data_IF_238965739866
#
_entry.id   IF_238965739866
#
_cell.length_a   1.000
_cell.length_b   1.000
_cell.length_c   1.000
_cell.angle_alpha   90.00
_cell.angle_beta   90.00
_cell.angle_gamma   90.00
#
_symmetry.space_group_name_H-M   'P 1'
#
loop_
_entity.id
_entity.type
_entity.pdbx_description
1 polymer ?
#
# COMPACT_ATOMS: atom_id res chain seq x y z
N UNK A 1 16.80 -17.84 40.33
CA UNK A 1 15.36 -18.52 38.92
C UNK A 1 14.95 -18.01 38.47
N UNK A 2 15.19 -17.52 36.88
CA UNK A 2 14.44 -16.99 35.98
C UNK A 2 12.91 -17.87 35.93
N UNK A 3 12.12 -17.04 36.19
CA UNK A 3 10.95 -16.78 36.31
C UNK A 3 10.70 -17.43 34.48
N UNK A 4 9.53 -18.31 33.57
CA UNK A 4 9.62 -18.27 32.49
C UNK A 4 9.09 -16.97 31.87
N UNK A 5 9.53 -16.76 31.38
CA UNK A 5 8.62 -15.43 30.46
C UNK A 5 7.42 -15.77 29.76
N UNK A 6 6.44 -14.98 30.49
CA UNK A 6 4.94 -15.12 29.54
C UNK A 6 5.21 -15.85 27.96
N UNK A 7 3.92 -16.61 27.69
CA UNK A 7 4.36 -16.43 26.28
C UNK A 7 3.93 -15.55 25.85
N UNK A 8 4.45 -15.16 24.40
CA UNK A 8 4.31 -13.62 23.85
C UNK A 8 2.60 -13.74 23.04
N UNK A 9 1.83 -12.50 23.23
CA UNK A 9 0.72 -12.69 22.92
C UNK A 9 0.22 -13.38 21.50
N UNK A 10 -0.72 -13.54 21.52
CA UNK A 10 -1.43 -13.83 20.08
C UNK A 10 -1.96 -12.52 19.47
N UNK A 11 -1.16 -12.12 18.62
CA UNK A 11 -1.69 -10.72 17.80
C UNK A 11 -2.33 -10.71 16.69
N UNK A 12 -2.52 -12.12 15.84
CA UNK A 12 -3.15 -12.17 14.90
C UNK A 12 -3.57 -13.86 15.03
N UNK A 13 -5.39 -13.57 14.54
CA UNK A 13 -6.45 -14.73 14.80
C UNK A 13 -6.01 -15.73 13.50
N UNK A 14 -6.15 -17.10 13.61
CA UNK A 14 -5.85 -17.99 12.52
C UNK A 14 -7.65 -17.84 12.05
N UNK A 15 -7.37 -17.39 10.46
CA UNK A 15 -8.50 -17.37 9.51
C UNK A 15 -9.02 -18.29 8.66
N UNK A 16 -10.40 -18.61 8.76
CA UNK A 16 -10.38 -19.96 7.60
C UNK A 16 -10.20 -19.67 6.15
N UNK A 17 -9.48 -20.35 5.54
CA UNK A 17 -8.99 -20.32 4.42
C UNK A 17 -9.61 -20.97 3.23
N UNK A 18 -10.90 -20.47 2.68
CA UNK A 18 -11.78 -20.66 1.98
C UNK A 18 -11.37 -20.99 0.05
N UNK A 19 -11.25 -21.58 -0.68
CA UNK A 19 -10.65 -21.74 -2.06
C UNK A 19 -12.08 -20.91 -2.75
N UNK A 20 -13.35 -20.32 -2.51
CA UNK A 20 -13.51 -19.39 -2.78
C UNK A 20 -12.96 -17.96 -2.76
N UNK A 21 -13.01 -17.57 -1.81
CA UNK A 21 -12.10 -16.15 -1.16
C UNK A 21 -10.71 -16.34 -1.75
N UNK A 22 -10.14 -17.40 -1.96
CA UNK A 22 -8.81 -17.32 -3.07
C UNK A 22 -9.42 -17.10 -4.61
N UNK A 23 -10.02 -17.41 -5.09
CA UNK A 23 -10.44 -17.19 -6.18
C UNK A 23 -11.06 -15.22 -6.58
N UNK A 24 -11.61 -15.51 -5.42
CA UNK A 24 -12.74 -13.96 -5.74
C UNK A 24 -10.78 -13.30 -5.35
N UNK A 25 -9.85 -13.27 -4.26
CA UNK A 25 -8.62 -12.46 -4.36
C UNK A 25 -7.81 -11.86 -5.93
N UNK A 26 -8.19 -13.58 -6.34
CA UNK A 26 -7.15 -13.18 -7.80
C UNK A 26 -7.88 -12.42 -8.82
N UNK A 27 -9.08 -12.54 -9.01
CA UNK A 27 -9.94 -11.75 -10.03
C UNK A 27 -10.24 -10.39 -9.88
N UNK A 28 -10.38 -10.46 -8.27
CA UNK A 28 -10.94 -8.86 -8.23
C UNK A 28 -9.95 -7.72 -7.45
N UNK A 29 -8.71 -8.76 -7.33
CA UNK A 29 -7.48 -8.24 -6.48
C UNK A 29 -7.37 -7.21 -5.30
N UNK A 30 -8.31 -7.93 -4.54
CA UNK A 30 -8.51 -7.13 -2.78
C UNK A 30 -9.83 -8.33 -2.25
N UNK A 31 -9.40 -8.56 -1.15
CA UNK A 31 -10.12 -9.20 -0.06
C UNK A 31 -10.10 -8.43 1.18
N UNK A 32 -11.24 -8.40 1.79
CA UNK A 32 -11.47 -7.99 3.39
C UNK A 32 -11.17 -9.27 3.92
N UNK A 33 -10.49 -8.84 5.56
CA UNK A 33 -10.01 -10.34 6.08
C UNK A 33 -10.81 -9.68 7.75
N UNK A 34 -12.12 -10.04 7.62
CA UNK A 34 -12.73 -9.93 9.09
C UNK A 34 -11.80 -10.40 10.24
N UNK A 35 -11.31 -9.49 11.47
CA UNK A 35 -10.73 -9.83 12.57
C UNK A 35 -9.22 -10.52 12.42
N UNK A 36 -8.75 -10.08 11.41
CA UNK A 36 -6.82 -10.68 10.89
C UNK A 36 -6.81 -10.45 12.38
N UNK A 37 -6.64 -9.36 13.04
CA UNK A 37 -5.87 -8.73 14.05
C UNK A 37 -6.53 -8.66 15.71
N UNK A 38 -6.25 -9.59 16.42
CA UNK A 38 -6.76 -9.43 17.96
C UNK A 38 -6.76 -8.46 18.73
N UNK A 39 -7.56 -7.96 19.40
CA UNK A 39 -7.58 -6.61 20.59
C UNK A 39 -6.13 -6.72 21.29
N UNK A 40 -5.26 -7.43 21.11
CA UNK A 40 -3.79 -7.15 21.78
C UNK A 40 -3.01 -6.46 20.71
N UNK A 41 -3.41 -6.40 19.71
CA UNK A 41 -2.77 -5.51 18.68
C UNK A 41 -3.14 -3.87 18.24
N UNK A 42 -4.33 -3.94 18.56
CA UNK A 42 -4.98 -2.71 18.07
C UNK A 42 -4.12 -1.11 18.89
N UNK A 43 -4.20 -1.51 20.33
CA UNK A 43 -3.58 -0.34 21.02
C UNK A 43 -2.28 0.02 20.57
N UNK A 44 -1.63 -1.07 20.55
CA UNK A 44 0.13 -1.26 20.05
C UNK A 44 0.64 -0.29 19.55
N UNK A 45 -0.46 -1.24 17.86
CA UNK A 45 -0.74 0.01 16.82
C UNK A 45 -0.96 1.29 16.76
N UNK A 46 -1.95 1.61 17.51
CA UNK A 46 -2.50 3.48 17.56
C UNK A 46 -1.06 3.60 17.89
N UNK A 47 -0.32 3.53 19.46
CA UNK A 47 0.88 3.82 20.12
C UNK A 47 2.09 4.28 18.97
N UNK A 48 2.38 2.93 17.97
CA UNK A 48 3.36 3.36 17.26
C UNK A 48 2.67 4.52 16.38
N UNK A 49 1.70 4.32 15.94
CA UNK A 49 1.29 5.42 15.13
C UNK A 49 1.36 6.35 15.89
N UNK A 50 0.56 7.11 16.70
CA UNK A 50 0.42 8.27 17.44
C UNK A 50 2.15 8.82 17.91
N UNK A 51 2.77 7.94 18.24
CA UNK A 51 4.47 8.21 18.27
C UNK A 51 5.35 8.96 17.18
N UNK A 52 4.80 8.48 15.92
CA UNK A 52 6.04 8.51 14.84
C UNK A 52 5.43 9.28 13.88
N UNK A 53 3.71 9.61 13.66
CA UNK A 53 3.10 10.34 13.18
C UNK A 53 3.73 11.65 12.58
N UNK A 54 3.96 11.98 11.60
CA UNK A 54 4.95 13.67 11.33
C UNK A 54 3.81 14.49 11.13
N UNK A 55 3.05 15.93 11.30
CA UNK A 55 2.49 16.63 10.03
C UNK A 55 2.78 16.66 8.88
N UNK A 56 2.23 16.62 8.10
CA UNK A 56 1.85 16.74 6.73
C UNK A 56 3.01 17.96 5.92
N UNK A 57 3.76 17.61 5.14
CA UNK A 57 4.55 18.61 4.07
C UNK A 57 3.56 19.02 3.22
N UNK A 58 3.77 20.46 2.36
CA UNK A 58 2.71 20.74 1.30
C UNK A 58 2.78 20.08 -0.10
N UNK A 59 3.43 19.36 -0.13
CA UNK A 59 4.13 18.82 -1.23
C UNK A 59 3.89 16.92 -1.27
N UNK A 60 3.66 16.41 -0.38
CA UNK A 60 3.17 15.00 -0.04
C UNK A 60 2.44 14.59 1.50
N UNK A 61 0.96 14.41 0.78
CA UNK A 61 -0.50 14.11 1.82
C UNK A 61 -1.08 15.28 2.32
N UNK A 62 -1.01 16.29 1.31
CA UNK A 62 -2.08 17.44 1.51
C UNK A 62 -3.56 16.95 2.13
N UNK A 63 -3.98 15.82 1.74
CA UNK A 63 -5.16 15.35 2.50
C UNK A 63 -5.37 14.52 3.55
N UNK A 64 -4.07 14.52 4.08
CA UNK A 64 -4.12 14.01 5.78
C UNK A 64 -3.39 14.92 7.01
N UNK A 65 -3.93 14.39 7.52
CA UNK A 65 -3.25 16.04 8.98
C UNK A 65 -1.55 15.22 9.29
N UNK A 66 -1.59 14.11 9.25
CA UNK A 66 -0.10 13.52 9.41
C UNK A 66 0.23 12.16 8.97
N UNK A 67 1.52 11.96 8.59
CA UNK A 67 1.89 10.79 7.31
C UNK A 67 3.74 10.41 8.16
N UNK A 68 3.48 9.26 7.85
CA UNK A 68 4.90 8.52 8.20
C UNK A 68 5.26 7.53 7.17
N UNK A 69 5.74 7.63 6.06
CA UNK A 69 6.15 6.64 5.03
C UNK A 69 6.59 5.29 5.72
N UNK A 70 7.31 5.32 6.68
CA UNK A 70 8.55 4.64 7.69
C UNK A 70 7.99 4.72 9.15
N UNK A 71 7.26 3.89 9.23
CA UNK A 71 6.98 3.36 10.94
C UNK A 71 8.44 2.37 11.13
N UNK A 72 8.62 2.68 11.96
CA UNK A 72 9.79 1.43 12.73
C UNK A 72 8.96 0.28 12.65
N UNK A 73 10.28 -1.05 11.91
CA UNK A 73 9.72 -2.15 11.73
C UNK A 73 10.00 -3.42 13.21
N UNK A 74 9.95 -2.75 14.63
CA UNK A 74 10.42 -2.81 15.44
C UNK A 74 9.58 -3.10 16.51
N UNK A 75 9.32 -3.90 17.78
CA UNK A 75 8.42 -3.71 18.42
C UNK A 75 6.96 -4.61 18.00
N UNK A 76 5.80 -3.98 18.06
CA UNK A 76 4.83 -4.57 17.78
C UNK A 76 4.46 -5.18 16.03
N UNK A 77 5.25 -4.05 14.97
CA UNK A 77 5.54 -4.94 13.86
C UNK A 77 6.12 -6.12 13.63
N UNK A 78 7.36 -6.19 14.71
CA UNK A 78 8.38 -7.44 14.30
C UNK A 78 7.40 -8.76 14.86
N UNK A 79 6.56 -8.35 16.31
CA UNK A 79 5.94 -9.01 16.99
C UNK A 79 4.68 -9.67 15.94
N UNK A 80 4.05 -8.80 15.08
CA UNK A 80 3.38 -9.47 13.67
C UNK A 80 3.84 -10.32 12.48
N UNK A 81 5.03 -9.90 12.17
CA UNK A 81 5.65 -10.25 11.10
C UNK A 81 6.14 -11.37 11.75
N UNK A 82 6.14 -12.19 13.30
CA UNK A 82 6.67 -13.65 13.87
C UNK A 82 5.31 -14.44 13.97
N UNK A 83 3.93 -14.13 13.81
CA UNK A 83 3.13 -14.71 13.83
C UNK A 83 2.80 -15.77 12.53
N UNK A 84 2.74 -16.75 13.06
CA UNK A 84 2.63 -18.00 11.55
C UNK A 84 1.24 -17.89 10.97
N UNK A 85 -0.22 -17.15 11.65
CA UNK A 85 -1.16 -17.23 11.47
C UNK A 85 -1.40 -15.95 10.02
N UNK A 86 -0.20 -14.87 10.11
CA UNK A 86 -0.27 -13.93 9.10
C UNK A 86 0.64 -14.31 8.18
N UNK A 87 1.40 -15.03 7.79
CA UNK A 87 2.13 -15.70 6.79
C UNK A 87 1.63 -16.70 6.34
N UNK A 88 0.85 -17.67 7.42
CA UNK A 88 -0.33 -18.60 6.75
C UNK A 88 -1.66 -17.93 5.47
N UNK A 89 -1.93 -16.89 6.33
CA UNK A 89 -3.47 -16.19 5.66
C UNK A 89 -2.35 -15.29 4.17
N UNK A 90 -1.90 -15.14 4.26
CA UNK A 90 -0.87 -13.61 3.46
C UNK A 90 -0.28 -15.58 2.16
N UNK A 91 0.29 -16.32 2.65
CA UNK A 91 0.93 -16.98 1.28
C UNK A 91 -0.09 -17.82 1.02
N UNK A 92 -1.33 -17.98 1.32
CA UNK A 92 -2.59 -19.01 0.63
C UNK A 92 -2.87 -18.02 -0.11
N UNK A 93 -3.54 -16.73 0.03
CA UNK A 93 -4.16 -15.93 -0.84
C UNK A 93 -3.62 -15.36 -2.05
N UNK A 94 -1.85 -15.13 -1.86
CA UNK A 94 -0.83 -14.43 -2.72
C UNK A 94 -0.44 -15.61 -3.73
N UNK A 95 -0.07 -16.23 -3.38
CA UNK A 95 0.57 -17.74 -3.97
C UNK A 95 1.86 -17.71 -3.79
N UNK A 96 2.46 -17.24 -2.84
CA UNK A 96 3.84 -16.46 -2.49
C UNK A 96 4.02 -16.29 -1.50
N UNK A 97 5.76 -16.44 -0.91
CA UNK A 97 5.83 -16.08 0.35
C UNK A 97 5.92 -14.63 0.02
N UNK A 98 5.83 -13.50 1.15
CA UNK A 98 6.02 -12.23 1.06
C UNK A 98 7.15 -11.49 2.02
N UNK A 99 7.87 -10.65 1.01
CA UNK A 99 9.05 -10.16 1.57
C UNK A 99 7.83 -8.48 2.40
N UNK A 100 8.10 -8.11 3.68
CA UNK A 100 7.38 -7.26 4.24
C UNK A 100 8.75 -6.09 3.90
N UNK A 101 8.40 -5.10 3.25
CA UNK A 101 8.98 -3.91 2.78
C UNK A 101 9.22 -2.84 3.95
N UNK A 102 7.87 -2.37 3.65
CA UNK A 102 7.53 -0.90 4.63
C UNK A 102 6.57 -0.67 5.31
N UNK A 103 6.71 -0.09 5.96
CA UNK A 103 5.24 0.15 6.96
C UNK A 103 4.79 1.60 6.86
N UNK A 104 3.33 1.95 6.69
CA UNK A 104 3.48 3.28 6.63
C UNK A 104 2.14 3.71 7.80
N UNK A 105 2.26 4.77 8.45
CA UNK A 105 1.11 5.77 9.39
C UNK A 105 0.13 6.39 8.37
N UNK A 106 -0.78 6.35 9.28
CA UNK A 106 -1.48 8.17 8.42
C UNK A 106 -2.53 8.19 9.11
N UNK A 107 -2.50 9.57 9.51
CA UNK A 107 -4.27 10.09 10.02
C UNK A 107 -5.00 11.10 9.42
N UNK A 108 -6.07 11.13 8.91
CA UNK A 108 -7.04 11.61 8.19
C UNK A 108 -7.76 12.44 9.36
N UNK A 109 -7.81 14.07 9.21
CA UNK A 109 -8.87 14.40 10.56
C UNK A 109 -10.12 14.96 9.30
N UNK A 110 -11.03 15.10 10.60
CA UNK A 110 -12.37 15.72 9.86
C UNK A 110 -12.37 16.72 8.68
N UNK A 111 -12.96 16.66 7.63
CA UNK A 111 -13.19 17.37 6.58
C UNK A 111 -12.15 17.12 5.48
N UNK A 112 -11.39 16.02 5.92
CA UNK A 112 -10.44 15.77 5.18
C UNK A 112 -10.44 14.72 4.06
N UNK A 113 -9.75 14.56 3.06
CA UNK A 113 -9.80 13.16 1.93
C UNK A 113 -9.16 12.05 1.52
N UNK A 114 -7.55 12.30 2.01
CA UNK A 114 -6.85 11.49 2.14
C UNK A 114 -5.91 11.38 0.48
N UNK A 115 -5.76 10.07 0.04
CA UNK A 115 -5.12 10.37 -1.69
C UNK A 115 -6.47 10.26 -2.23
N UNK A 116 -6.40 11.15 -3.60
CA UNK A 116 -7.26 10.91 -4.48
C UNK A 116 -6.51 9.74 -5.35
N UNK A 117 -8.21 9.04 -6.72
CA UNK A 117 -7.66 8.18 -7.54
C UNK A 117 -6.75 7.46 -7.34
N UNK A 118 -5.18 6.80 -7.12
CA UNK A 118 -4.32 6.44 -7.76
C UNK A 118 -4.17 4.46 -7.37
N UNK A 119 -2.57 4.19 -7.90
CA UNK A 119 -2.64 2.90 -7.75
C UNK A 119 -1.49 3.24 -6.67
N UNK A 120 -0.24 1.73 -6.60
CA UNK A 120 0.74 1.94 -5.68
C UNK A 120 1.85 2.23 -6.42
N UNK A 121 1.49 2.82 -7.30
CA UNK A 121 3.04 3.17 -8.27
C UNK A 121 4.24 3.25 -7.45
N UNK A 122 4.36 4.65 -6.48
CA UNK A 122 5.30 4.63 -5.74
C UNK A 122 5.88 3.15 -4.80
N UNK A 123 5.41 3.01 -4.45
CA UNK A 123 5.40 2.62 -3.28
C UNK A 123 5.91 0.62 -3.58
N UNK A 124 5.44 0.64 -5.48
CA UNK A 124 6.71 -0.79 -5.74
C UNK A 124 7.25 -0.60 -7.18
N UNK A 125 7.69 1.03 -7.35
CA UNK A 125 7.91 1.02 -8.54
C UNK A 125 9.81 0.63 -8.80
N UNK A 126 10.47 -0.09 -7.59
CA UNK A 126 11.55 -1.12 -7.78
C UNK A 126 11.39 -2.55 -8.14
N UNK A 127 10.61 -2.78 -8.37
CA UNK A 127 9.92 -4.29 -9.12
C UNK A 127 8.93 -4.03 -10.61
N UNK A 128 9.78 -5.11 -11.35
CA UNK A 128 9.08 -5.72 -12.55
C UNK A 128 7.65 -5.05 -12.87
N UNK A 129 7.20 -4.36 -13.85
CA UNK A 129 5.34 -4.49 -13.72
C UNK A 129 4.59 -5.85 -13.56
N UNK A 130 4.91 -6.54 -13.77
CA UNK A 130 4.52 -8.15 -13.93
C UNK A 130 4.96 -8.71 -12.32
N UNK A 131 5.41 -7.87 -11.51
CA UNK A 131 6.29 -9.13 -10.34
C UNK A 131 5.01 -8.63 -9.10
N UNK A 132 4.52 -9.32 -8.72
CA UNK A 132 2.58 -9.52 -7.32
C UNK A 132 3.83 -8.69 -6.26
N UNK A 133 3.09 -7.78 -5.33
CA UNK A 133 3.21 -6.79 -4.47
C UNK A 133 1.70 -6.69 -4.27
N UNK A 134 1.71 -6.46 -2.73
CA UNK A 134 0.34 -6.18 -2.37
C UNK A 134 0.57 -5.32 -0.99
N UNK A 135 -0.79 -4.80 -0.43
CA UNK A 135 -1.16 -3.69 0.62
C UNK A 135 -1.51 -4.53 1.58
N UNK A 136 -1.40 -4.62 2.86
CA UNK A 136 -2.37 -4.44 3.82
C UNK A 136 -2.57 -3.59 4.71
N UNK A 137 -4.07 -3.39 4.67
CA UNK A 137 -4.34 -1.99 5.39
C UNK A 137 -5.56 -2.01 6.56
N UNK A 138 -5.00 -1.44 7.60
CA UNK A 138 -5.30 -2.13 9.29
C UNK A 138 -5.90 -0.86 9.14
N UNK A 139 -7.46 -0.17 9.48
CA UNK A 139 -7.92 0.71 10.37
C UNK A 139 -7.80 0.80 11.99
N UNK A 140 -7.18 1.60 12.52
CA UNK A 140 -7.15 1.67 13.93
C UNK A 140 -8.55 2.34 14.77
N UNK A 141 -9.47 2.14 14.24
CA UNK A 141 -10.66 2.92 14.71
C UNK A 141 -12.01 2.60 13.68
N UNK A 142 -12.77 2.28 13.90
CA UNK A 142 -14.27 1.74 12.87
C UNK A 142 -13.74 2.59 11.99
N UNK A 143 -14.62 1.89 10.44
CA UNK A 143 -15.02 2.62 9.27
C UNK A 143 -16.65 2.55 9.16
N UNK A 144 -17.01 3.39 8.82
CA UNK A 144 -18.83 3.47 8.57
C UNK A 144 -18.84 4.21 6.90
N UNK A 145 -18.88 3.41 5.70
CA UNK A 145 -18.89 4.33 4.92
C UNK A 145 -20.46 5.29 4.72
N UNK A 146 -21.59 4.55 4.84
CA UNK A 146 -22.57 5.47 5.05
C UNK A 146 -23.01 6.15 6.46
N UNK A 147 -21.92 6.57 6.78
CA UNK A 147 -22.08 7.73 7.92
C UNK A 147 -20.90 8.59 7.86
N UNK A 148 -20.13 8.42 8.74
CA UNK A 148 -18.74 8.93 9.05
C UNK A 148 -17.62 9.02 7.85
N UNK A 149 -17.84 7.89 7.00
CA UNK A 149 -17.05 7.74 5.74
C UNK A 149 -15.66 7.75 6.06
N UNK A 150 -14.50 8.15 5.83
CA UNK A 150 -12.82 8.16 5.97
C UNK A 150 -12.41 6.68 5.89
N UNK A 151 -13.10 5.69 5.48
CA UNK A 151 -12.52 4.45 4.67
C UNK A 151 -11.60 4.47 3.44
N UNK A 152 -11.18 3.53 2.61
CA UNK A 152 -10.94 3.46 1.59
C UNK A 152 -12.22 3.39 0.81
N UNK A 153 -11.91 3.68 -0.99
CA UNK A 153 -13.02 3.06 -1.62
C UNK A 153 -11.82 2.99 -2.79
N UNK A 154 -12.36 1.71 -3.65
CA UNK A 154 -11.35 0.98 -4.65
C UNK A 154 -12.17 0.21 -5.62
N UNK A 155 -11.73 0.12 -6.99
CA UNK A 155 -12.41 -0.31 -7.93
C UNK A 155 -11.64 -2.19 -8.20
N UNK A 156 -12.46 -3.10 -8.72
CA UNK A 156 -11.90 -4.31 -8.49
C UNK A 156 -11.02 -4.23 -9.75
N UNK A 157 -10.11 -5.18 -10.22
CA UNK A 157 -9.24 -5.35 -11.17
C UNK A 157 -10.09 -5.94 -12.33
N UNK A 158 -11.06 -7.01 -12.04
CA UNK A 158 -11.85 -7.39 -13.16
C UNK A 158 -12.58 -6.62 -13.91
N UNK A 159 -12.67 -4.77 -13.51
CA UNK A 159 -12.92 -3.95 -14.12
C UNK A 159 -11.99 -2.91 -14.73
N UNK A 160 -11.13 -2.68 -13.76
CA UNK A 160 -9.78 -2.21 -13.70
C UNK A 160 -8.30 -2.42 -13.74
N UNK A 161 -7.34 -2.44 -14.06
CA UNK A 161 -5.97 -2.89 -13.28
C UNK A 161 -5.37 -2.05 -13.71
N UNK A 162 -4.54 -1.78 -12.97
CA UNK A 162 -3.37 -0.57 -12.99
C UNK A 162 -1.99 -1.05 -13.69
N UNK A 163 -1.90 -2.34 -13.68
CA UNK A 163 -1.06 -3.31 -14.55
C UNK A 163 -0.56 -3.01 -16.19
N UNK A 164 -1.25 -2.13 -16.71
CA UNK A 164 -0.74 -1.35 -17.67
C UNK A 164 -0.50 -0.18 -17.95
N UNK A 165 -0.60 0.60 -16.32
CA UNK A 165 0.30 1.93 -16.10
C UNK A 165 1.56 1.41 -15.71
N UNK A 166 1.73 -0.01 -14.90
CA UNK A 166 2.80 -0.17 -14.71
C UNK A 166 3.58 -0.18 -15.67
N UNK A 167 2.84 -1.04 -16.99
CA UNK A 167 4.26 -1.18 -18.09
C UNK A 167 4.17 -0.28 -18.52
N UNK A 168 3.32 0.76 -18.76
CA UNK A 168 3.30 2.36 -19.32
C UNK A 168 4.53 3.21 -18.50
N UNK A 169 4.64 2.83 -17.70
CA UNK A 169 5.66 3.41 -16.64
C UNK A 169 6.94 3.15 -17.29
N UNK A 170 7.13 1.61 -17.69
CA UNK A 170 8.45 0.97 -17.70
C UNK A 170 8.63 1.27 -19.25
N UNK A 171 7.88 1.60 -19.98
CA UNK A 171 8.17 1.84 -21.53
C UNK A 171 8.38 3.50 -21.16
N UNK A 172 8.04 4.58 -20.63
CA UNK A 172 8.12 5.70 -20.40
C UNK A 172 9.81 6.27 -20.16
N UNK A 173 10.00 4.90 -18.47
CA UNK A 173 11.08 5.09 -18.15
C UNK A 173 12.21 4.85 -18.84
N UNK A 174 12.00 3.86 -20.03
CA UNK A 174 13.16 3.46 -20.73
C UNK A 174 13.51 4.84 -22.03
N UNK A 175 12.56 5.80 -22.35
CA UNK A 175 12.56 6.17 -23.33
C UNK A 175 13.06 7.88 -22.33
N UNK A 176 13.00 7.78 -21.34
CA UNK A 176 13.65 8.84 -20.46
C UNK A 176 15.21 8.48 -19.89
N UNK A 177 15.11 7.30 -20.32
CA UNK A 177 17.07 6.69 -20.03
C UNK A 177 17.38 6.86 -21.37
N UNK A 178 17.35 7.08 -22.29
CA UNK A 178 17.45 6.81 -23.97
C UNK A 178 17.86 8.59 -24.14
N UNK A 179 16.91 9.48 -22.95
CA UNK A 179 17.34 10.89 -23.37
C UNK A 179 15.85 11.21 -24.56
N UNK A 180 15.31 10.66 -24.44
CA UNK A 180 13.75 11.31 -25.22
C UNK A 180 12.64 11.75 -24.26
N UNK A 181 12.39 12.82 -25.26
CA UNK A 181 10.98 13.72 -24.65
C UNK A 181 9.91 12.60 -23.81
N UNK A 182 9.16 12.98 -23.12
CA UNK A 182 7.77 12.31 -22.88
C UNK A 182 6.83 13.32 -22.98
N UNK A 183 6.99 14.18 -22.66
CA UNK A 183 6.27 15.45 -22.27
C UNK A 183 4.88 15.52 -22.95
N UNK A 184 4.94 15.26 -24.45
CA UNK A 184 3.31 15.08 -24.70
C UNK A 184 2.49 13.94 -24.24
N UNK A 185 3.02 12.86 -24.15
CA UNK A 185 2.52 11.38 -23.24
C UNK A 185 2.24 11.82 -21.97
N UNK A 186 3.15 12.60 -21.26
CA UNK A 186 2.98 13.02 -20.03
C UNK A 186 1.59 13.66 -19.75
N UNK A 187 1.30 14.57 -20.86
CA UNK A 187 0.75 15.77 -20.26
C UNK A 187 -0.96 15.18 -20.85
N UNK A 188 -0.84 14.33 -21.86
CA UNK A 188 -2.04 13.24 -22.10
C UNK A 188 -2.49 12.41 -20.94
N UNK A 189 -1.73 11.74 -19.98
CA UNK A 189 -1.76 10.85 -19.18
C UNK A 189 -2.52 11.97 -18.06
N UNK A 190 -1.69 12.82 -17.46
CA UNK A 190 -2.02 13.98 -16.46
C UNK A 190 -3.54 14.22 -16.80
N UNK A 191 -4.02 14.50 -18.14
CA UNK A 191 -4.84 15.01 -18.46
C UNK A 191 -6.46 13.91 -18.39
N UNK A 192 -5.96 12.70 -18.39
CA UNK A 192 -6.52 11.55 -18.30
C UNK A 192 -7.03 10.66 -16.93
N UNK A 193 -6.26 10.85 -16.29
CA UNK A 193 -5.87 10.90 -14.61
C UNK A 193 -5.92 11.77 -13.43
N UNK A 194 -6.22 13.15 -14.33
CA UNK A 194 -6.79 14.14 -13.04
C UNK A 194 -7.71 13.85 -12.40
N UNK A 195 -8.04 14.38 -11.01
CA UNK A 195 -9.16 14.43 -9.98
C UNK A 195 -9.20 15.08 -8.99
N UNK A 196 -10.47 16.18 -9.77
CA UNK A 196 -11.19 15.31 -11.00
C UNK A 196 -10.88 15.22 -12.38
N UNK A 197 -11.32 14.30 -13.00
CA UNK A 197 -10.73 13.90 -14.58
C UNK A 197 -11.96 13.20 -15.19
N UNK A 198 -11.48 12.73 -16.48
CA UNK A 198 -12.17 11.72 -17.07
C UNK A 198 -12.50 10.98 -16.78
N UNK A 199 -11.45 9.85 -15.95
CA UNK A 199 -12.13 8.60 -15.45
C UNK A 199 -12.60 8.62 -13.59
N UNK A 200 -12.33 10.27 -12.66
CA UNK A 200 -12.87 10.35 -11.64
C UNK A 200 -14.38 9.66 -11.69
N UNK A 201 -15.14 10.08 -12.76
CA UNK A 201 -16.75 9.71 -12.02
C UNK A 201 -17.14 8.17 -12.44
N UNK A 202 -16.33 7.93 -13.83
CA UNK A 202 -16.25 6.06 -13.86
C UNK A 202 -15.97 5.28 -12.56
N UNK A 203 -14.96 5.71 -11.85
CA UNK A 203 -14.19 4.51 -11.00
C UNK A 203 -15.28 5.29 -9.45
N UNK A 204 -15.84 6.50 -9.65
CA UNK A 204 -16.88 7.05 -8.55
C UNK A 204 -18.07 6.47 -8.77
N UNK A 205 -18.39 5.61 -9.95
CA UNK A 205 -19.37 4.37 -10.65
C UNK A 205 -19.39 3.36 -10.04
N UNK A 206 -18.27 2.91 -10.09
CA UNK A 206 -17.79 1.49 -9.86
C UNK A 206 -17.30 1.05 -8.45
N UNK A 207 -17.08 1.94 -7.83
CA UNK A 207 -16.67 1.97 -6.39
C UNK A 207 -16.96 1.15 -5.52
N UNK A 208 -16.32 0.60 -4.69
CA UNK A 208 -16.53 -0.42 -3.53
C UNK A 208 -16.08 -0.16 -2.26
N UNK A 209 -16.50 0.36 -1.11
CA UNK A 209 -16.42 0.69 0.04
C UNK A 209 -16.84 0.31 0.97
N UNK A 210 -15.94 -1.01 2.08
CA UNK A 210 -16.38 -1.58 2.98
C UNK A 210 -16.29 -1.21 4.74
N UNK A 211 -17.19 -1.43 5.14
CA UNK A 211 -16.90 -0.96 7.10
C UNK A 211 -16.25 -2.19 7.47
N UNK A 212 -15.49 -1.65 8.30
CA UNK A 212 -14.48 -2.08 9.04
C UNK A 212 -14.62 -1.96 10.81
N UNK A 213 -14.41 -3.00 11.15
CA UNK A 213 -13.79 -3.02 12.59
C UNK A 213 -12.14 -2.59 13.34
N UNK A 214 -11.75 -2.33 14.35
CA UNK A 214 -10.75 -2.79 14.67
C UNK A 214 -10.41 -4.08 15.00
N UNK A 215 -9.69 -4.41 14.31
CA UNK A 215 -9.15 -6.12 14.45
C UNK A 215 -9.32 -6.35 12.60
N UNK A 216 -10.21 -5.79 11.90
CA UNK A 216 -10.06 -5.86 9.90
C UNK A 216 -9.16 -5.76 9.56
N UNK A 217 -8.89 -6.33 8.55
CA UNK A 217 -7.81 -5.81 7.79
C UNK A 217 -8.47 -5.90 6.02
N UNK A 218 -7.92 -5.26 5.26
CA UNK A 218 -8.20 -5.38 3.14
C UNK A 218 -6.57 -5.24 2.70
N UNK A 219 -6.52 -6.83 2.29
CA UNK A 219 -5.35 -6.80 1.64
C UNK A 219 -5.71 -7.05 0.11
N UNK A 220 -5.03 -6.14 -0.70
CA UNK A 220 -4.86 -6.04 -2.18
C UNK A 220 -3.72 -5.60 -2.57
N UNK A 221 -3.84 -5.77 -4.26
CA UNK A 221 -2.87 -6.11 -5.22
C UNK A 221 -2.37 -4.44 -5.41
N UNK A 222 -0.78 -4.07 -6.12
CA UNK A 222 -0.60 -3.07 -6.10
C UNK A 222 -0.98 -2.26 -7.46
N UNK A 223 -1.80 -3.36 -7.72
CA UNK A 223 -2.46 -2.76 -9.76
C UNK A 223 -4.01 -2.28 -8.85
N UNK A 224 -4.43 -2.13 -7.85
CA UNK A 224 -5.61 -2.21 -7.68
C UNK A 224 -5.94 -0.31 -7.28
N UNK A 225 -7.07 -0.10 -8.22
CA UNK A 225 -7.01 1.16 -8.10
C UNK A 225 -7.62 1.85 -7.01
N UNK A 226 -7.45 2.78 -6.13
CA UNK A 226 -8.18 3.03 -5.11
C UNK A 226 -7.72 4.69 -4.61
N UNK A 227 -8.84 5.01 -3.97
CA UNK A 227 -8.59 6.36 -2.83
C UNK A 227 -9.02 6.68 -1.68
N UNK A 228 -8.43 7.02 -0.68
CA UNK A 228 -9.67 7.29 0.41
C UNK A 228 -11.14 8.42 0.28
N UNK A 229 -11.77 7.77 1.26
CA UNK A 229 -12.93 8.15 1.62
C UNK A 229 -12.50 10.03 2.26
N UNK A 230 -13.37 10.68 2.28
CA UNK A 230 -13.64 11.77 3.10
C UNK A 230 -14.15 11.45 4.74
N UNK A 231 -13.58 11.82 5.49
CA UNK A 231 -13.87 11.71 7.44
C UNK A 231 -14.79 12.62 7.56
N UNK A 232 -16.19 12.39 7.13
CA UNK A 232 -17.14 13.71 7.40
C UNK A 232 -17.59 13.98 8.74
N UNK A 233 -18.65 14.40 9.24
CA UNK A 233 -18.62 15.12 10.52
C UNK A 233 -19.26 13.97 11.65
N UNK A 234 -18.81 13.77 12.63
CA UNK A 234 -19.42 12.56 13.23
C UNK A 234 -18.74 12.73 14.41
N UNK A 235 -18.59 11.32 15.15
CA UNK A 235 -18.21 11.23 16.56
C UNK A 235 -16.17 11.46 16.57
N UNK A 236 -15.54 10.58 15.47
CA UNK A 236 -14.33 11.10 15.42
C UNK A 236 -14.00 11.91 14.58
N UNK A 237 -13.11 13.37 15.75
CA UNK A 237 -12.32 13.87 15.17
C UNK A 237 -10.95 13.51 14.04
N UNK A 238 -10.36 12.45 14.23
CA UNK A 238 -9.70 11.95 13.50
C UNK A 238 -9.82 10.16 13.40
N UNK A 239 -9.08 10.01 12.05
CA UNK A 239 -8.57 8.04 11.82
C UNK A 239 -7.65 7.88 11.55
N UNK A 240 -6.70 7.08 12.32
CA UNK A 240 -5.55 6.19 11.94
C UNK A 240 -5.59 4.97 11.28
N UNK A 241 -4.58 4.60 10.22
CA UNK A 241 -4.29 3.25 9.85
C UNK A 241 -2.91 3.08 9.79
N UNK A 242 -2.65 1.42 9.76
CA UNK A 242 -1.44 1.14 9.44
C UNK A 242 -1.25 0.51 7.97
N UNK A 243 -0.67 1.08 7.15
CA UNK A 243 -0.11 0.14 5.93
C UNK A 243 0.71 -0.48 5.67
N UNK A 244 0.72 -2.13 5.75
CA UNK A 244 1.90 -3.13 5.23
C UNK A 244 2.12 -2.82 3.52
N UNK A 245 3.43 -2.86 3.53
CA UNK A 245 3.55 -2.94 1.78
C UNK A 245 4.62 -4.02 1.76
N UNK A 246 3.68 -5.55 1.06
CA UNK A 246 4.55 -6.80 0.60
C UNK A 246 5.15 -7.03 -0.20
N UNK A 247 5.99 -7.75 -0.78
CA UNK A 247 6.37 -8.09 -2.13
C UNK A 247 6.53 -9.38 -2.16
N UNK A 248 6.20 -9.89 -3.41
CA UNK A 248 6.63 -11.75 -3.54
C UNK A 248 8.06 -11.71 -3.52
N UNK A 249 8.60 -12.66 -3.05
CA UNK A 249 9.99 -13.17 -2.70
C UNK A 249 10.43 -13.31 -4.15
N UNK A 250 9.87 -13.70 -5.05
CA UNK A 250 10.24 -14.57 -6.14
C UNK A 250 10.86 -12.58 -6.94
N UNK A 251 10.20 -11.48 -6.74
CA UNK A 251 10.24 -10.33 -7.64
C UNK A 251 11.73 -10.31 -7.35
N UNK A 252 11.65 -9.11 -9.18
CA UNK A 252 13.42 -8.96 -9.38
C UNK A 252 13.15 -7.66 -9.53
N UNK A 253 14.30 -6.95 -8.81
CA UNK A 253 15.04 -5.47 -9.24
C UNK A 253 14.78 -5.35 -10.80
N UNK A 254 13.49 -3.68 -10.75
CA UNK A 254 13.68 -3.25 -11.83
C UNK A 254 14.09 -1.62 -11.53
N UNK A 255 15.66 -0.87 -11.40
CA UNK A 255 16.22 -0.10 -11.18
C UNK A 255 15.67 1.23 -12.34
N UNK A 256 15.35 0.61 -13.37
CA UNK A 256 14.68 1.57 -14.67
C UNK A 256 13.42 1.97 -14.02
N UNK A 257 12.55 0.91 -13.81
CA UNK A 257 11.40 1.70 -13.35
C UNK A 257 11.11 2.50 -11.97
N UNK A 258 12.33 2.35 -11.38
CA UNK A 258 12.40 3.13 -10.08
C UNK A 258 13.19 3.89 -10.35
N UNK A 259 13.75 4.92 -11.43
CA UNK A 259 14.43 5.87 -11.43
C UNK A 259 13.16 6.88 -12.43
N UNK A 260 12.76 6.20 -13.11
CA UNK A 260 11.68 6.85 -14.21
C UNK A 260 10.74 7.21 -13.00
N UNK A 261 9.86 6.82 -12.39
CA UNK A 261 8.87 7.13 -11.09
C UNK A 261 9.83 7.70 -9.94
N UNK A 262 10.59 7.69 -9.47
CA UNK A 262 11.77 8.36 -8.99
C UNK A 262 11.80 9.92 -9.63
N UNK A 263 11.98 10.12 -10.64
CA UNK A 263 12.23 11.51 -11.19
C UNK A 263 10.70 12.04 -11.55
N UNK A 264 9.64 11.48 -11.68
CA UNK A 264 7.98 11.72 -11.43
C UNK A 264 7.33 11.87 -10.65
N UNK A 265 8.10 11.85 -9.29
CA UNK A 265 7.28 11.01 -7.95
C UNK A 265 5.97 9.97 -8.10
N UNK A 266 6.47 9.01 -8.25
CA UNK A 266 5.49 8.37 -9.24
C UNK A 266 4.41 8.61 -9.77
N UNK A 267 4.56 9.56 -10.67
CA UNK A 267 3.52 9.53 -11.92
C UNK A 267 4.07 9.68 -12.92
N UNK A 268 4.38 8.15 -13.49
CA UNK A 268 5.12 8.38 -14.74
C UNK A 268 3.84 7.40 -15.53
N UNK A 269 3.16 6.55 -15.45
CA UNK A 269 1.96 6.47 -15.94
C UNK A 269 0.48 6.57 -15.70
N UNK A 270 0.67 7.93 -15.05
CA UNK A 270 -0.21 8.95 -14.83
C UNK A 270 0.10 10.32 -15.25
N UNK A 271 1.35 10.39 -15.33
CA UNK A 271 1.33 11.84 -16.36
C UNK A 271 1.55 13.09 -14.90
N UNK A 272 2.23 12.58 -13.78
CA UNK A 272 2.24 13.51 -12.70
C UNK A 272 3.52 14.11 -13.06
N UNK A 273 3.98 15.20 -13.02
CA UNK A 273 5.50 15.65 -12.65
C UNK A 273 5.64 16.29 -11.43
N UNK A 274 5.72 15.65 -10.34
CA UNK A 274 5.99 17.01 -9.23
C UNK A 274 7.23 17.23 -8.86
N UNK A 275 8.42 16.80 -9.69
CA UNK A 275 9.76 17.07 -9.86
C UNK A 275 9.99 15.62 -8.70
N UNK A 276 11.48 15.74 -8.85
CA UNK A 276 12.36 14.49 -8.49
C UNK A 276 12.31 13.86 -6.85
N UNK A 277 11.68 13.01 -6.28
CA UNK A 277 12.25 12.70 -5.25
C UNK A 277 13.33 12.34 -4.88
N UNK A 278 13.54 13.60 -3.43
CA UNK A 278 15.39 13.12 -2.82
C UNK A 278 15.05 13.04 -0.64
N UNK A 279 15.69 11.83 -0.86
CA UNK A 279 15.51 10.25 -0.85
C UNK A 279 14.84 9.97 -0.05
N UNK A 280 14.53 8.82 0.12
CA UNK A 280 14.72 7.28 -0.47
C UNK A 280 13.25 6.62 -0.94
N UNK A 281 13.05 5.32 -1.78
CA UNK A 281 11.91 4.25 -1.73
C UNK A 281 12.83 3.30 -0.85
N UNK A 282 11.98 2.55 -1.02
CA UNK A 282 12.41 0.64 0.11
C UNK A 282 13.82 0.29 -1.06
N UNK A 283 13.44 0.13 -2.13
CA UNK A 283 13.99 -0.28 -3.46
C UNK A 283 15.49 0.59 -3.47
N UNK A 284 15.62 1.79 -2.86
CA UNK A 284 16.82 2.35 -3.00
C UNK A 284 18.11 1.87 -1.89
N UNK A 285 17.85 0.54 -1.01
CA UNK A 285 18.24 0.39 -0.31
C UNK A 285 19.39 -1.22 -0.81
N UNK A 286 19.24 -1.26 -2.10
CA UNK A 286 19.11 -2.81 -3.28
C UNK A 286 20.17 -2.32 -3.61
N UNK A 287 21.64 -2.79 -3.02
CA UNK A 287 23.16 -1.91 -3.45
C UNK A 287 24.09 -2.87 -3.37
N UNK A 288 23.51 -4.27 -3.07
CA UNK A 288 24.24 -5.52 -3.26
C UNK A 288 23.71 -6.43 -4.71
N UNK A 289 22.56 -6.48 -5.17
CA UNK A 289 22.04 -7.28 -6.23
C UNK A 289 21.83 -5.97 -7.31
N UNK A 290 21.74 -6.47 -8.54
CA UNK A 290 21.68 -6.09 -10.12
C UNK A 290 20.43 -6.06 -10.58
N UNK A 291 20.44 -5.34 -11.98
CA UNK A 291 18.92 -5.19 -12.58
C UNK A 291 18.57 -6.63 -12.56
N UNK A 292 16.83 -7.38 -12.72
CA UNK A 292 16.65 -8.43 -12.73
C UNK A 292 16.83 -9.25 -11.79
N UNK A 293 17.76 -9.04 -10.62
CA UNK A 293 18.00 -10.43 -9.30
C UNK A 293 16.88 -10.20 -8.94
N UNK A 294 16.43 -11.38 -7.98
CA UNK A 294 15.70 -11.52 -6.81
C UNK A 294 15.90 -10.66 -5.86
N UNK A 295 14.78 -10.12 -4.79
CA UNK A 295 15.10 -9.11 -4.07
C UNK A 295 15.42 -9.64 -2.86
N UNK A 296 15.24 -11.29 -3.21
CA UNK A 296 15.24 -12.41 -1.71
C UNK A 296 16.66 -12.71 -1.17
N UNK A 297 17.06 -12.26 -2.47
CA UNK A 297 18.52 -12.50 -2.41
C UNK A 297 19.94 -11.33 -1.99
N UNK A 298 19.35 -10.26 -1.62
CA UNK A 298 19.94 -9.25 -1.08
C UNK A 298 19.88 -9.60 0.68
N UNK A 299 21.21 -9.11 0.71
CA UNK A 299 21.35 -8.53 2.68
C UNK A 299 20.98 -7.97 2.65
N UNK A 300 19.54 -6.89 2.32
CA UNK A 300 19.12 -5.62 2.53
C UNK A 300 17.45 -6.18 2.27
N UNK A 301 17.06 -6.99 1.99
CA UNK A 301 15.92 -7.92 2.09
C UNK A 301 15.43 -7.75 3.62
N UNK A 302 13.81 -7.30 3.75
CA UNK A 302 12.96 -7.42 4.68
C UNK A 302 12.76 -8.56 4.96
N UNK A 303 11.76 -8.58 6.39
CA UNK A 303 11.78 -10.07 6.57
C UNK A 303 11.06 -11.01 6.13
N UNK A 304 11.11 -12.19 5.12
CA UNK A 304 10.49 -13.13 4.78
C UNK A 304 9.03 -13.65 5.97
N UNK A 305 7.63 -13.59 4.89
CA UNK A 305 7.05 -14.30 5.92
C UNK A 305 6.69 -15.81 5.34
#
# INVERSE_FOLDING_TARGET
>A
MNLPQPPAPYLVNPLPLDPQQRRLFHEQGYLKLPGLLTSAAIEPLRQLVEQQLRPTQASAGEGFNRLTHRLEQDGILRQLQGQPALAQVLTYLTDSRLILCEAQGFELGQGRSGFAWHYDSLNFRYIRPQDPAFSLWLPLQPVRPEAQGGGMAWVPLSLCSALGNFQFSRILAQQLAQGESIAELSELLRQTYASPGPLTERFERQRIEEAFEPGDALLFSKYLWHRSSPLLAGELSRRQAVTLRLVAAQARLDPLLQDGETRTTGGLGMGQERGALKPLSYGSRFVDIQAGDLLSSSAHCGPLL
#
